data_IF_447187494158
#
_entry.id   IF_447187494158
#
_cell.length_a   1.000
_cell.length_b   1.000
_cell.length_c   1.000
_cell.angle_alpha   90.00
_cell.angle_beta   90.00
_cell.angle_gamma   90.00
#
_symmetry.space_group_name_H-M   'P 1'
#
loop_
_entity.id
_entity.type
_entity.pdbx_description
1 polymer ?
#
# COMPACT_ATOMS: atom_id res chain seq x y z
N UNK A 1 27.79 -2.87 16.96
CA UNK A 1 26.71 -1.96 17.75
C UNK A 1 27.29 -0.42 17.65
N UNK A 2 27.04 0.39 16.80
CA UNK A 2 26.66 2.18 16.93
C UNK A 2 25.57 2.16 17.65
N UNK A 3 25.86 2.67 18.97
CA UNK A 3 24.49 3.77 19.42
C UNK A 3 24.37 4.81 18.63
N UNK A 4 23.76 5.63 17.60
CA UNK A 4 23.56 6.18 17.51
C UNK A 4 22.37 6.76 18.22
N UNK A 5 23.10 8.23 19.24
CA UNK A 5 22.40 8.62 19.72
C UNK A 5 21.39 10.07 19.08
N UNK A 6 20.19 9.96 18.89
CA UNK A 6 19.44 10.85 19.11
C UNK A 6 19.86 12.18 18.32
N UNK A 7 19.88 11.83 17.55
CA UNK A 7 20.11 13.59 15.86
C UNK A 7 18.67 13.10 15.24
N UNK A 8 17.56 13.83 15.41
CA UNK A 8 16.75 13.89 14.16
C UNK A 8 17.81 14.41 12.96
N UNK A 9 16.88 13.69 12.09
CA UNK A 9 17.51 13.71 10.67
C UNK A 9 17.27 15.07 9.85
N UNK A 10 16.12 15.83 10.35
CA UNK A 10 15.56 16.53 9.90
C UNK A 10 14.63 17.13 11.01
N UNK A 11 14.57 18.80 11.32
CA UNK A 11 13.76 19.15 12.05
C UNK A 11 12.57 18.42 12.30
N UNK A 12 11.65 18.27 11.80
CA UNK A 12 10.01 17.78 12.19
C UNK A 12 9.79 16.94 10.54
N UNK A 13 9.62 17.77 9.79
CA UNK A 13 9.08 16.89 8.40
C UNK A 13 10.06 17.63 7.27
N UNK A 14 10.43 16.96 6.51
CA UNK A 14 10.09 17.34 5.23
C UNK A 14 9.06 17.31 4.04
N UNK A 15 8.84 18.29 3.04
CA UNK A 15 8.17 18.31 1.92
C UNK A 15 8.62 17.70 0.77
N UNK A 16 8.56 16.61 0.19
CA UNK A 16 8.67 16.35 -1.14
C UNK A 16 7.98 16.84 -2.33
N UNK A 17 8.85 17.94 -3.04
CA UNK A 17 8.22 18.25 -4.23
C UNK A 17 8.70 17.99 -5.37
N UNK A 18 7.96 17.51 -6.62
CA UNK A 18 8.27 17.14 -8.11
C UNK A 18 7.17 16.48 -8.41
N UNK A 19 6.28 16.13 -7.99
CA UNK A 19 4.84 15.64 -8.57
C UNK A 19 4.13 16.63 -9.20
N UNK A 20 3.57 16.72 -10.47
CA UNK A 20 2.68 17.55 -11.05
C UNK A 20 1.29 16.97 -11.38
N UNK A 21 0.95 16.16 -10.59
CA UNK A 21 -0.33 15.39 -10.09
C UNK A 21 -0.49 15.35 -9.11
N UNK A 22 -1.71 14.88 -8.69
CA UNK A 22 -2.10 13.67 -7.24
C UNK A 22 -1.26 12.88 -7.35
N UNK A 23 -0.88 12.67 -5.93
CA UNK A 23 0.06 11.31 -5.53
C UNK A 23 -0.83 10.48 -4.89
N UNK A 24 -1.08 8.96 -5.56
CA UNK A 24 -2.04 8.04 -5.69
C UNK A 24 -1.27 6.71 -4.52
N UNK A 25 0.17 6.96 -4.27
CA UNK A 25 1.16 6.19 -3.56
C UNK A 25 2.36 6.30 -2.96
N UNK A 26 2.57 5.78 -2.02
CA UNK A 26 4.11 6.25 -1.56
C UNK A 26 4.70 4.89 -0.33
N UNK A 27 5.57 4.38 -0.78
CA UNK A 27 5.99 3.51 0.18
C UNK A 27 8.10 3.54 -0.36
N UNK A 28 8.51 3.03 1.55
CA UNK A 28 9.54 3.09 1.85
C UNK A 28 9.59 1.53 1.09
N UNK A 29 11.24 1.54 1.17
CA UNK A 29 11.73 0.45 0.71
C UNK A 29 11.85 -0.37 2.25
N UNK A 30 11.96 -1.80 1.55
CA UNK A 30 12.44 -2.58 3.40
C UNK A 30 13.57 -2.11 3.91
N UNK A 31 14.85 -1.46 3.47
CA UNK A 31 15.89 -1.67 3.88
C UNK A 31 15.69 0.13 4.77
N UNK A 32 14.31 0.77 4.31
CA UNK A 32 14.05 1.99 4.74
C UNK A 32 14.74 2.92 4.33
N UNK A 33 16.08 3.16 3.01
CA UNK A 33 16.57 3.86 2.86
C UNK A 33 16.23 4.64 1.76
N UNK A 34 14.94 4.52 0.73
CA UNK A 34 14.84 4.72 0.20
C UNK A 34 12.88 4.74 -0.29
N UNK A 35 12.64 6.05 -0.40
CA UNK A 35 11.16 6.17 -0.69
C UNK A 35 10.49 6.65 -1.82
N UNK A 36 9.80 6.07 -2.14
CA UNK A 36 9.12 5.90 -3.59
C UNK A 36 7.66 6.57 -3.76
N UNK A 37 7.31 7.62 -4.84
CA UNK A 37 6.02 8.00 -5.04
C UNK A 37 5.56 7.84 -6.46
N UNK A 38 4.73 7.52 -6.61
CA UNK A 38 3.63 7.73 -7.94
C UNK A 38 2.44 8.02 -7.70
N UNK A 39 1.94 8.85 -9.40
CA UNK A 39 0.14 9.25 -9.22
C UNK A 39 0.08 9.35 -10.00
N UNK A 40 -0.77 10.52 -10.60
CA UNK A 40 -1.79 11.11 -11.56
C UNK A 40 -0.73 11.42 -13.03
N UNK A 41 0.38 11.76 -12.41
CA UNK A 41 1.54 12.76 -13.40
C UNK A 41 2.35 11.33 -14.20
N UNK A 42 1.63 10.34 -13.77
CA UNK A 42 2.48 8.90 -14.60
C UNK A 42 4.13 8.87 -14.22
N UNK A 43 4.48 9.42 -13.08
CA UNK A 43 5.69 8.89 -12.94
C UNK A 43 6.26 8.80 -11.35
N UNK A 44 7.25 8.02 -11.65
CA UNK A 44 7.76 7.10 -10.40
C UNK A 44 8.94 7.58 -10.06
N UNK A 45 8.57 8.54 -8.81
CA UNK A 45 9.94 8.99 -7.96
C UNK A 45 10.31 8.40 -7.25
N UNK A 46 11.81 8.58 -6.79
CA UNK A 46 12.69 8.02 -5.89
C UNK A 46 13.27 8.70 -4.94
N UNK A 47 13.30 8.85 -4.19
CA UNK A 47 13.88 9.68 -3.03
C UNK A 47 14.88 8.94 -1.91
N UNK A 48 15.90 9.68 -1.55
CA UNK A 48 16.91 9.07 -0.74
C UNK A 48 16.24 9.89 1.05
N UNK A 49 16.28 8.76 1.32
CA UNK A 49 15.22 9.26 2.70
C UNK A 49 16.27 9.79 3.73
N UNK A 50 17.21 9.71 3.90
CA UNK A 50 18.57 9.78 4.97
C UNK A 50 19.82 10.76 4.69
N UNK A 51 19.37 11.11 2.88
CA UNK A 51 20.06 12.81 2.98
C UNK A 51 19.57 13.73 3.31
N UNK A 52 20.41 15.37 4.07
CA UNK A 52 19.40 15.87 4.69
C UNK A 52 18.93 16.53 4.24
N UNK A 53 18.04 16.70 2.50
CA UNK A 53 17.24 16.64 1.77
C UNK A 53 16.10 16.23 1.39
N UNK A 54 16.23 14.98 2.08
CA UNK A 54 15.71 13.71 0.45
C UNK A 54 15.41 13.84 -0.37
N UNK A 55 16.67 13.64 -0.95
CA UNK A 55 16.93 14.36 -2.32
C UNK A 55 16.29 13.18 -3.66
N UNK A 56 15.33 13.51 -4.78
CA UNK A 56 14.99 12.80 -5.42
C UNK A 56 16.69 12.36 -6.47
N UNK A 57 17.20 10.72 -6.03
CA UNK A 57 17.87 10.28 -7.18
C UNK A 57 17.45 9.56 -8.05
N UNK A 58 15.87 9.37 -8.62
CA UNK A 58 15.52 9.00 -9.95
C UNK A 58 14.19 9.21 -10.55
N UNK A 59 13.72 9.52 -11.54
CA UNK A 59 12.44 9.77 -11.81
C UNK A 59 12.17 8.94 -13.06
N UNK A 60 11.20 7.93 -13.29
CA UNK A 60 11.15 7.64 -14.18
C UNK A 60 9.47 8.08 -14.27
N UNK A 61 10.00 9.25 -15.66
CA UNK A 61 8.89 10.07 -16.33
C UNK A 61 8.32 9.10 -17.50
N UNK A 62 7.01 9.42 -17.49
CA UNK A 62 5.83 8.44 -18.36
C UNK A 62 6.14 7.16 -17.83
N UNK A 63 6.52 6.87 -17.17
CA UNK A 63 6.27 5.06 -16.61
C UNK A 63 5.08 4.50 -16.98
N UNK A 64 4.26 4.82 -16.76
CA UNK A 64 2.50 4.40 -17.76
C UNK A 64 2.20 5.41 -18.97
N UNK A 65 1.05 4.95 -19.09
CA UNK A 65 0.21 6.09 -20.59
C UNK A 65 -0.93 6.37 -19.66
N UNK A 66 -1.12 5.90 -18.62
CA UNK A 66 -2.22 6.75 -17.52
C UNK A 66 -2.00 6.39 -15.90
N UNK A 67 -2.90 7.07 -15.03
CA UNK A 67 -2.37 7.11 -13.53
C UNK A 67 -1.48 5.63 -13.13
N UNK A 68 -0.57 6.12 -12.15
CA UNK A 68 -0.76 5.10 -11.79
C UNK A 68 -1.20 4.87 -10.11
N UNK A 69 -1.67 3.88 -10.00
CA UNK A 69 -2.53 3.56 -8.57
C UNK A 69 -1.76 3.31 -7.32
N UNK A 70 -1.32 2.29 -7.40
CA UNK A 70 -0.49 2.04 -6.55
C UNK A 70 1.26 1.09 -7.09
N UNK A 71 1.76 1.25 -5.82
CA UNK A 71 3.39 0.67 -6.25
C UNK A 71 4.02 -0.84 -5.20
N UNK A 72 4.60 -1.43 -5.74
CA UNK A 72 5.22 -1.97 -4.18
C UNK A 72 6.68 -2.58 -4.62
N UNK A 73 7.36 -2.33 -3.42
CA UNK A 73 8.93 -2.84 -3.61
C UNK A 73 9.00 -4.22 -3.52
N UNK A 74 10.37 -4.98 -4.18
CA UNK A 74 10.73 -5.98 -4.01
C UNK A 74 11.37 -6.47 -2.92
N UNK A 75 11.63 -7.45 -2.03
CA UNK A 75 11.89 -7.92 -1.14
C UNK A 75 13.34 -7.53 -0.79
N UNK A 76 14.64 -7.58 -1.84
CA UNK A 76 15.71 -7.21 -2.40
C UNK A 76 15.65 -6.05 -2.49
N UNK A 77 14.89 -4.88 -2.51
CA UNK A 77 14.61 -3.47 -2.44
C UNK A 77 15.53 -3.20 -4.24
N UNK A 78 16.01 -4.36 -5.03
CA UNK A 78 16.14 -3.95 -6.38
C UNK A 78 15.37 -3.51 -7.23
N UNK A 79 14.01 -3.87 -7.43
CA UNK A 79 12.96 -3.62 -8.13
C UNK A 79 11.61 -2.52 -7.48
N UNK A 80 10.56 -2.22 -8.45
CA UNK A 80 9.25 -1.31 -8.20
C UNK A 80 8.72 -2.16 -9.05
N UNK A 81 7.87 -2.69 -8.20
CA UNK A 81 6.22 -2.86 -9.36
C UNK A 81 5.06 -1.71 -9.07
N UNK A 82 4.40 -1.77 -10.82
CA UNK A 82 3.47 -0.63 -10.01
C UNK A 82 2.34 -1.00 -11.39
N UNK A 83 1.06 -0.34 -11.05
CA UNK A 83 0.09 -0.74 -11.39
C UNK A 83 -1.07 0.62 -11.83
N UNK A 84 -1.51 0.45 -12.93
CA UNK A 84 -2.51 1.57 -13.53
C UNK A 84 -3.62 1.72 -13.86
N UNK A 85 -4.17 2.43 -14.34
CA UNK A 85 -5.31 3.05 -15.31
C UNK A 85 -5.28 2.39 -16.28
N UNK A 86 -3.60 2.09 -17.13
CA UNK A 86 -3.69 2.36 -18.41
C UNK A 86 -3.63 0.32 -18.83
N UNK A 87 -4.23 -0.45 -17.84
CA UNK A 87 -4.71 -1.60 -17.15
C UNK A 87 -3.27 -2.75 -17.19
N UNK A 88 -2.13 -2.14 -17.09
CA UNK A 88 -0.67 -2.68 -16.87
C UNK A 88 -0.35 -2.98 -15.65
N UNK A 89 0.34 -4.08 -15.40
CA UNK A 89 1.23 -3.94 -14.41
C UNK A 89 2.94 -4.30 -15.21
N UNK A 90 3.95 -3.31 -14.35
CA UNK A 90 5.10 -3.15 -14.86
C UNK A 90 6.17 -3.20 -13.72
N UNK A 91 7.19 -3.90 -13.96
CA UNK A 91 8.33 -4.32 -13.38
C UNK A 91 9.33 -3.42 -13.75
N UNK A 92 10.20 -2.53 -12.51
CA UNK A 92 10.92 -1.92 -12.92
C UNK A 92 12.64 -1.37 -12.16
N UNK A 93 13.07 -1.59 -12.57
CA UNK A 93 15.03 -1.98 -12.31
C UNK A 93 15.25 0.43 -11.37
N UNK A 94 15.22 -0.28 -10.34
CA UNK A 94 15.78 1.52 -10.08
C UNK A 94 16.45 1.89 -10.04
N UNK A 95 17.75 1.55 -10.40
CA UNK A 95 19.26 1.61 -10.86
C UNK A 95 19.09 2.68 -12.01
N UNK A 96 18.67 2.20 -12.89
CA UNK A 96 18.65 2.46 -14.46
C UNK A 96 17.31 3.27 -15.01
N UNK A 97 16.10 2.87 -13.78
CA UNK A 97 15.00 3.55 -14.31
C UNK A 97 13.78 2.86 -15.55
N UNK A 98 14.91 1.75 -15.92
CA UNK A 98 14.21 0.71 -17.20
C UNK A 98 13.27 0.22 -16.83
N UNK A 99 12.02 -0.71 -17.85
CA UNK A 99 11.22 -2.10 -17.70
C UNK A 99 11.65 -2.56 -17.60
N UNK A 100 11.63 -3.73 -16.55
CA UNK A 100 12.19 -5.61 -16.91
C UNK A 100 11.05 -6.10 -17.54
N UNK A 101 9.91 -5.96 -17.20
CA UNK A 101 8.53 -6.88 -17.75
C UNK A 101 7.29 -5.85 -17.79
N UNK A 102 6.78 -5.51 -18.77
CA UNK A 102 5.06 -5.11 -18.74
C UNK A 102 4.21 -6.55 -18.88
N UNK A 103 3.22 -6.34 -18.03
CA UNK A 103 2.18 -7.26 -18.14
C UNK A 103 1.11 -6.94 -18.72
N UNK A 104 0.27 -7.28 -19.40
CA UNK A 104 -0.75 -6.70 -20.36
C UNK A 104 -2.24 -8.02 -20.04
N UNK A 105 -2.30 -8.54 -18.70
CA UNK A 105 -3.38 -9.50 -18.58
C UNK A 105 -4.71 -9.02 -17.75
N UNK A 106 -4.64 -7.74 -17.23
CA UNK A 106 -5.77 -7.03 -17.17
C UNK A 106 -6.59 -7.00 -17.90
N UNK A 107 -7.87 -6.82 -18.02
CA UNK A 107 -9.12 -6.06 -19.05
C UNK A 107 -8.93 -4.60 -18.92
N UNK A 108 -8.83 -4.64 -17.77
CA UNK A 108 -9.72 -2.85 -17.10
C UNK A 108 -8.19 -2.18 -16.00
N UNK A 109 -8.95 -1.37 -15.46
CA UNK A 109 -8.00 -0.69 -14.68
C UNK A 109 -6.91 -1.66 -13.50
N UNK A 110 -6.09 -1.86 -13.16
CA UNK A 110 -5.48 -2.17 -11.61
C UNK A 110 -4.98 -1.45 -10.78
N UNK A 111 -6.34 -2.01 -9.42
CA UNK A 111 -6.26 -0.88 -8.81
C UNK A 111 -5.17 -1.22 -7.54
N UNK A 112 -4.74 -2.53 -7.38
CA UNK A 112 -3.62 -2.53 -6.13
C UNK A 112 -2.71 -3.60 -6.81
N UNK A 113 -1.70 -3.66 -6.46
CA UNK A 113 -0.15 -4.19 -6.38
C UNK A 113 0.08 -4.56 -5.03
N UNK A 114 1.08 -6.18 -4.99
CA UNK A 114 1.90 -6.34 -3.56
C UNK A 114 2.80 -7.73 -4.52
N UNK A 115 3.77 -7.20 -3.35
CA UNK A 115 5.25 -8.34 -3.99
C UNK A 115 5.53 -8.81 -2.82
N UNK A 116 6.11 -10.48 -3.73
CA UNK A 116 6.27 -11.30 -2.22
C UNK A 116 6.86 -12.30 -3.02
N UNK A 117 8.65 -11.95 -2.83
CA UNK A 117 9.64 -12.94 -3.13
C UNK A 117 9.67 -12.73 -4.70
N UNK A 118 9.43 -13.76 -5.18
CA UNK A 118 9.20 -13.50 -6.80
C UNK A 118 7.90 -13.31 -7.34
N UNK A 119 6.95 -12.96 -6.51
CA UNK A 119 5.47 -13.18 -7.04
C UNK A 119 5.12 -11.62 -6.97
N UNK A 120 4.15 -10.97 -7.80
CA UNK A 120 3.52 -10.00 -8.10
C UNK A 120 1.93 -10.53 -8.00
N UNK A 121 1.68 -9.97 -7.17
CA UNK A 121 -0.11 -10.52 -7.06
C UNK A 121 -0.70 -8.85 -7.23
N UNK A 122 -2.15 -9.01 -8.71
CA UNK A 122 -2.52 -7.40 -8.79
C UNK A 122 -4.14 -7.87 -9.11
N UNK A 123 -5.03 -7.08 -8.48
CA UNK A 123 -6.31 -6.62 -8.58
C UNK A 123 -6.92 -5.57 -9.28
N UNK A 124 -7.65 -5.95 -9.91
CA UNK A 124 -8.69 -4.54 -10.72
C UNK A 124 -9.85 -4.79 -10.87
N UNK A 125 -10.32 -3.81 -11.82
CA UNK A 125 -11.82 -3.60 -11.97
C UNK A 125 -12.72 -4.54 -13.02
N UNK A 126 -11.58 -5.54 -13.58
CA UNK A 126 -12.04 -6.50 -14.38
C UNK A 126 -12.23 -7.68 -13.48
N UNK A 127 -12.75 -7.65 -11.73
CA UNK A 127 -12.94 -9.05 -11.03
C UNK A 127 -11.43 -9.73 -10.82
N UNK A 128 -10.60 -9.26 -11.02
CA UNK A 128 -9.47 -10.35 -11.65
C UNK A 128 -8.69 -10.22 -10.64
N UNK A 129 -7.73 -11.57 -10.14
CA UNK A 129 -6.79 -11.54 -9.39
C UNK A 129 -5.53 -12.49 -10.17
N UNK A 130 -4.82 -11.34 -10.28
CA UNK A 130 -3.67 -11.95 -11.09
C UNK A 130 -2.70 -12.26 -10.59
N UNK A 131 -1.63 -13.21 -10.55
CA UNK A 131 -0.18 -13.73 -10.27
C UNK A 131 0.68 -13.78 -11.27
N UNK A 132 1.79 -13.01 -11.04
CA UNK A 132 2.84 -12.83 -11.97
C UNK A 132 4.20 -13.47 -11.49
N UNK A 133 4.79 -14.60 -11.83
CA UNK A 133 6.14 -14.44 -11.61
C UNK A 133 7.02 -13.79 -12.18
N UNK A 134 8.16 -12.99 -11.38
CA UNK A 134 8.93 -12.18 -12.51
C UNK A 134 10.15 -12.57 -13.63
N UNK A 135 10.45 -14.38 -12.88
CA UNK A 135 11.25 -15.12 -13.56
C UNK A 135 10.47 -15.63 -15.09
N UNK A 136 9.18 -15.73 -15.24
CA UNK A 136 8.06 -15.84 -16.39
C UNK A 136 7.85 -14.40 -16.95
N UNK A 137 7.71 -14.50 -18.31
CA UNK A 137 7.07 -13.53 -18.88
C UNK A 137 5.65 -13.71 -19.02
N UNK A 138 4.79 -14.62 -18.38
CA UNK A 138 3.42 -14.90 -18.80
C UNK A 138 2.79 -14.94 -16.93
N UNK A 139 1.58 -14.54 -16.86
CA UNK A 139 1.04 -15.45 -15.67
C UNK A 139 1.08 -16.84 -15.42
N UNK A 140 1.14 -16.37 -13.69
CA UNK A 140 1.11 -17.63 -13.28
C UNK A 140 -0.15 -18.70 -12.96
N UNK A 141 -0.95 -17.70 -12.74
CA UNK A 141 -2.13 -17.69 -12.26
C UNK A 141 -2.92 -16.36 -12.11
N UNK A 142 -4.35 -16.83 -12.26
CA UNK A 142 -5.55 -15.98 -12.24
C UNK A 142 -6.58 -16.40 -11.52
N UNK A 143 -7.58 -15.80 -10.68
CA UNK A 143 -8.69 -16.05 -10.28
C UNK A 143 -9.66 -15.20 -10.66
N UNK A 144 -10.87 -15.36 -11.18
CA UNK A 144 -11.87 -14.68 -11.32
C UNK A 144 -13.18 -14.54 -10.17
N UNK A 145 -13.23 -12.98 -9.30
CA UNK A 145 -14.26 -12.95 -8.68
C UNK A 145 -15.59 -12.63 -9.87
N UNK A 146 -16.53 -12.61 -8.68
CA UNK A 146 -17.85 -11.45 -9.13
C UNK A 146 -17.77 -10.15 -9.21
N UNK A 147 -17.36 -9.41 -8.30
CA UNK A 147 -17.09 -8.10 -8.51
C UNK A 147 -15.71 -7.57 -8.14
N UNK A 148 -15.41 -6.05 -8.55
CA UNK A 148 -14.20 -5.34 -8.65
C UNK A 148 -13.68 -5.44 -7.37
N UNK A 149 -12.54 -6.17 -7.89
CA UNK A 149 -11.52 -6.02 -6.68
C UNK A 149 -10.45 -4.65 -6.40
N UNK A 150 -10.24 -3.85 -5.18
CA UNK A 150 -9.89 -2.62 -5.40
C UNK A 150 -8.26 -2.39 -4.67
N UNK A 151 -8.65 -4.07 -3.71
CA UNK A 151 -6.91 -3.97 -2.64
C UNK A 151 -6.70 -5.89 -2.72
N UNK A 152 -5.01 -5.91 -2.69
CA UNK A 152 -4.70 -7.54 -2.02
C UNK A 152 -3.55 -6.81 -1.48
N UNK A 153 -3.19 -8.31 -0.82
CA UNK A 153 -2.04 -8.18 -0.15
C UNK A 153 -1.36 -9.73 0.42
N UNK A 154 -0.04 -9.78 0.14
CA UNK A 154 0.05 -11.50 0.54
C UNK A 154 0.68 -11.76 1.94
N UNK A 155 0.20 -12.28 2.18
CA UNK A 155 0.19 -12.60 3.78
C UNK A 155 1.50 -13.77 4.08
N UNK A 156 1.90 -14.59 2.99
CA UNK A 156 2.92 -15.42 2.88
C UNK A 156 2.97 -15.75 1.14
N UNK A 157 3.89 -16.79 0.85
CA UNK A 157 4.45 -16.86 -0.76
C UNK A 157 3.09 -18.02 -1.16
N UNK A 158 2.01 -18.20 -0.03
CA UNK A 158 1.53 -19.24 -0.52
C UNK A 158 -0.09 -18.80 -0.53
N UNK A 159 -0.37 -17.85 0.38
CA UNK A 159 -1.55 -16.80 0.60
C UNK A 159 -1.69 -15.08 0.43
N UNK A 160 -2.99 -15.07 -0.53
CA UNK A 160 -3.59 -13.80 -0.33
C UNK A 160 -4.51 -13.23 -0.08
N UNK A 161 -4.99 -12.19 0.40
CA UNK A 161 -5.99 -11.67 1.26
C UNK A 161 -6.14 -10.60 0.13
N UNK A 162 -7.55 -10.35 -0.38
CA UNK A 162 -8.24 -9.50 -1.22
C UNK A 162 -9.40 -8.87 -0.73
N UNK A 163 -9.89 -7.80 -1.27
CA UNK A 163 -11.15 -7.41 -1.05
C UNK A 163 -11.84 -6.21 -2.32
N UNK A 164 -12.76 -5.85 -2.49
CA UNK A 164 -13.30 -5.31 -3.01
C UNK A 164 -14.64 -4.70 -2.55
N UNK A 165 -15.87 -4.47 -3.98
CA UNK A 165 -16.60 -3.46 -3.81
C UNK A 165 -18.14 -4.27 -2.98
N UNK A 166 -17.84 -5.48 -3.03
CA UNK A 166 -18.77 -6.62 -1.93
C UNK A 166 -18.38 -6.55 -0.75
N UNK A 167 -17.74 -5.41 -0.09
CA UNK A 167 -17.30 -5.54 1.77
C UNK A 167 -17.32 -6.74 2.32
N UNK A 168 -16.14 -7.49 1.71
CA UNK A 168 -16.12 -9.07 2.24
C UNK A 168 -14.57 -9.28 2.01
N UNK A 169 -13.58 -9.61 2.52
CA UNK A 169 -12.25 -9.90 2.23
C UNK A 169 -12.14 -11.16 2.14
N UNK A 170 -11.23 -11.77 1.59
CA UNK A 170 -11.13 -13.29 1.00
C UNK A 170 -9.88 -13.80 1.50
N UNK A 171 -9.23 -14.91 1.60
CA UNK A 171 -8.51 -15.23 1.07
C UNK A 171 -8.06 -16.57 0.08
N UNK A 172 -7.36 -16.43 -0.70
CA UNK A 172 -6.65 -17.19 -2.03
C UNK A 172 -5.61 -17.87 -1.21
N UNK A 173 -5.98 -19.46 -1.93
CA UNK A 173 -4.73 -20.25 -1.94
C UNK A 173 -4.05 -20.49 -2.86
N UNK A 174 -2.75 -20.20 -3.29
CA UNK A 174 -1.73 -19.97 -4.66
C UNK A 174 -1.75 -21.46 -5.24
N UNK A 175 -1.56 -22.34 -4.03
CA UNK A 175 -1.18 -23.55 -4.13
C UNK A 175 -2.65 -24.43 -4.82
N UNK A 176 -3.38 -24.06 -4.12
CA UNK A 176 -4.77 -25.11 -4.51
C UNK A 176 -5.16 -24.12 -5.50
N UNK A 177 -4.75 -22.98 -6.19
CA UNK A 177 -5.67 -22.27 -6.66
C UNK A 177 -6.84 -22.29 -6.93
N UNK A 178 -7.23 -21.62 -5.61
CA UNK A 178 -8.83 -21.62 -5.18
C UNK A 178 -8.91 -20.07 -4.06
N UNK A 179 -10.13 -19.65 -3.43
CA UNK A 179 -10.35 -19.06 -2.65
C UNK A 179 -10.63 -19.94 -1.02
N UNK A 180 -10.16 -19.74 -0.13
CA UNK A 180 -10.68 -20.45 0.65
C UNK A 180 -12.20 -20.31 1.40
N UNK A 181 -13.21 -21.02 0.91
CA UNK A 181 -14.62 -20.54 1.36
C UNK A 181 -14.90 -20.71 2.88
N UNK A 182 -13.83 -21.56 3.93
CA UNK A 182 -14.10 -21.56 4.82
C UNK A 182 -13.13 -19.93 5.73
N UNK A 183 -13.16 -19.44 4.66
CA UNK A 183 -12.04 -18.18 5.04
C UNK A 183 -12.27 -16.88 4.87
N UNK A 184 -13.36 -15.95 5.22
CA UNK A 184 -14.54 -15.36 4.58
C UNK A 184 -14.42 -14.27 5.50
N UNK A 185 -14.08 -12.83 5.52
CA UNK A 185 -13.94 -11.80 6.37
C UNK A 185 -15.06 -10.82 6.56
N UNK A 186 -16.13 -11.04 7.28
CA UNK A 186 -17.40 -10.16 6.92
C UNK A 186 -17.37 -8.94 8.16
N UNK A 187 -17.71 -7.82 7.96
CA UNK A 187 -18.06 -7.00 9.28
C UNK A 187 -17.98 -5.36 8.38
N UNK A 188 -17.41 -5.08 7.14
CA UNK A 188 -17.30 -3.57 6.78
C UNK A 188 -18.43 -3.61 5.91
N UNK A 189 -18.87 -2.22 5.96
CA UNK A 189 -20.59 -1.98 5.50
C UNK A 189 -20.89 -1.51 3.98
N UNK A 190 -19.38 -0.85 3.47
CA UNK A 190 -18.72 -0.76 2.35
C UNK A 190 -17.84 -1.12 1.95
N UNK A 191 -17.20 -0.95 0.19
CA UNK A 191 -16.33 -1.01 -0.35
C UNK A 191 -14.60 -1.13 0.46
N UNK A 192 -14.01 -2.11 0.75
CA UNK A 192 -12.67 -2.18 1.01
C UNK A 192 -11.40 -1.57 0.42
N UNK A 193 -11.05 -0.39 1.07
CA UNK A 193 -10.13 0.19 0.07
C UNK A 193 -8.53 0.32 0.23
N UNK A 194 -8.68 -0.68 1.35
CA UNK A 194 -6.98 -1.18 1.84
C UNK A 194 -7.03 -2.07 2.73
N UNK A 195 -5.78 -3.02 2.10
CA UNK A 195 -5.35 -3.95 3.03
C UNK A 195 -3.70 -3.82 3.79
N UNK A 196 -3.17 -4.54 4.69
CA UNK A 196 -2.02 -4.72 5.54
C UNK A 196 -1.73 -5.78 6.11
N UNK A 197 -0.57 -6.67 6.48
CA UNK A 197 -0.66 -7.44 7.16
C UNK A 197 0.68 -7.07 8.63
N UNK A 198 0.18 -7.65 9.50
CA UNK A 198 1.37 -7.42 10.60
C UNK A 198 2.30 -7.95 10.28
N UNK A 199 3.31 -7.44 11.10
CA UNK A 199 4.53 -7.88 10.82
C UNK A 199 4.84 -9.73 11.12
N UNK A 200 4.08 -9.89 12.47
CA UNK A 200 4.19 -11.55 12.76
C UNK A 200 2.71 -12.24 12.61
N UNK A 201 2.34 -11.49 11.19
CA UNK A 201 1.35 -12.47 10.25
C UNK A 201 0.62 -12.82 11.19
N UNK A 202 -0.34 -12.26 12.29
CA UNK A 202 -1.19 -12.66 13.00
C UNK A 202 -2.87 -12.02 13.01
N UNK A 203 -2.19 -10.41 12.24
CA UNK A 203 -3.33 -9.44 11.96
C UNK A 203 -3.77 -9.29 10.33
N UNK A 204 -4.64 -9.11 10.33
CA UNK A 204 -4.93 -8.08 8.80
C UNK A 204 -5.78 -7.06 9.69
N UNK A 205 -5.43 -5.65 8.62
CA UNK A 205 -6.01 -4.43 8.48
C UNK A 205 -6.65 -4.10 7.86
N UNK A 206 -7.54 -3.83 8.04
CA UNK A 206 -8.66 -3.44 6.49
C UNK A 206 -8.98 -1.69 6.55
N UNK A 207 -9.01 -1.44 5.76
CA UNK A 207 -9.79 0.03 5.66
C UNK A 207 -10.98 -0.04 4.66
N UNK A 208 -11.85 0.96 5.16
CA UNK A 208 -13.32 0.82 4.21
C UNK A 208 -13.68 1.99 3.79
N UNK A 209 -14.56 2.17 2.92
CA UNK A 209 -15.33 3.75 2.66
C UNK A 209 -16.55 3.59 3.67
N UNK A 210 -16.50 2.77 4.93
CA UNK A 210 -17.66 3.22 5.63
C UNK A 210 -17.08 4.03 7.13
N UNK A 211 -16.03 4.17 6.71
CA UNK A 211 -15.22 5.16 7.28
C UNK A 211 -14.71 4.31 9.04
N UNK A 212 -14.19 3.03 8.42
CA UNK A 212 -13.94 2.59 9.68
C UNK A 212 -12.68 1.46 8.88
N UNK A 213 -11.38 0.81 10.23
CA UNK A 213 -10.51 0.19 9.47
C UNK A 213 -11.08 -0.64 10.97
N UNK A 214 -10.85 -1.80 10.66
CA UNK A 214 -10.96 -3.16 11.04
C UNK A 214 -9.44 -4.09 11.25
N UNK A 215 -9.36 -4.39 12.86
CA UNK A 215 -8.33 -5.80 12.76
C UNK A 215 -8.81 -7.11 13.00
N UNK A 216 -8.41 -8.34 12.32
CA UNK A 216 -9.12 -9.63 12.09
C UNK A 216 -8.09 -10.00 12.51
N UNK A 217 -8.19 -11.18 13.33
CA UNK A 217 -7.06 -12.35 13.46
C UNK A 217 -6.79 -13.58 13.06
N UNK A 218 -6.23 -13.21 11.83
CA UNK A 218 -6.52 -14.29 11.04
C UNK A 218 -5.58 -15.59 11.14
N UNK A 219 -5.59 -16.18 12.40
CA UNK A 219 -4.93 -17.09 12.52
C UNK A 219 -6.28 -18.11 13.32
N UNK A 220 -7.25 -17.58 13.48
CA UNK A 220 -8.66 -17.79 14.28
C UNK A 220 -9.59 -18.67 13.00
N UNK A 221 -10.15 -19.74 13.03
CA UNK A 221 -10.93 -19.82 12.00
C UNK A 221 -12.60 -19.51 12.99
N UNK A 222 -13.22 -18.82 12.27
CA UNK A 222 -14.72 -18.15 12.25
C UNK A 222 -14.89 -16.79 12.63
N UNK A 223 -15.10 -16.03 13.78
CA UNK A 223 -15.10 -15.01 14.15
C UNK A 223 -13.77 -14.36 14.77
N UNK A 224 -13.33 -13.66 13.27
CA UNK A 224 -11.86 -13.26 13.35
C UNK A 224 -11.99 -12.06 13.15
N UNK A 225 -13.18 -11.07 13.93
CA UNK A 225 -13.13 -9.70 14.07
C UNK A 225 -12.53 -9.27 15.66
N UNK A 226 -11.01 -8.94 15.25
CA UNK A 226 -10.59 -8.20 16.84
C UNK A 226 -11.08 -7.11 17.36
N UNK A 227 -11.03 -6.02 16.76
CA UNK A 227 -11.27 -4.79 16.67
C UNK A 227 -11.68 -3.89 15.40
N UNK A 228 -12.73 -2.91 15.76
CA UNK A 228 -13.10 -1.82 14.84
C UNK A 228 -12.58 -0.57 15.72
N UNK A 229 -11.86 0.46 14.71
CA UNK A 229 -11.11 1.53 14.61
C UNK A 229 -11.89 2.67 14.12
N UNK A 230 -12.45 4.07 14.45
CA UNK A 230 -13.07 4.97 13.58
C UNK A 230 -11.81 6.29 13.62
N UNK A 231 -12.77 6.87 13.17
CA UNK A 231 -11.60 8.48 13.03
C UNK A 231 -11.43 9.01 11.29
N UNK A 232 -10.91 8.15 10.67
CA UNK A 232 -11.04 8.62 9.50
C UNK A 232 -11.90 8.69 8.74
N UNK A 233 -11.73 9.43 7.36
CA UNK A 233 -12.93 9.88 6.89
C UNK A 233 -12.95 9.50 4.83
N UNK A 234 -13.74 8.95 4.57
CA UNK A 234 -13.78 9.04 3.18
C UNK A 234 -14.64 10.16 2.43
N UNK A 235 -14.08 10.79 1.06
CA UNK A 235 -14.83 12.05 0.97
C UNK A 235 -15.50 11.19 -0.20
N UNK A 236 -16.47 12.52 -1.03
CA UNK A 236 -17.36 11.82 -2.12
C UNK A 236 -16.32 12.00 -3.02
N UNK A 237 -14.77 11.80 -3.39
CA UNK A 237 -13.92 11.55 -4.49
C UNK A 237 -13.48 9.77 -4.59
N UNK A 238 -13.83 9.18 -3.63
CA UNK A 238 -14.06 7.87 -3.13
C UNK A 238 -13.12 7.25 -3.64
N UNK A 239 -11.45 7.99 -2.99
CA UNK A 239 -10.58 7.74 -2.80
C UNK A 239 -9.94 6.44 -2.59
N UNK A 240 -8.99 5.44 -2.64
CA UNK A 240 -8.42 4.26 -2.42
C UNK A 240 -7.61 4.42 -1.06
N UNK A 241 -8.12 4.76 -0.05
CA UNK A 241 -7.12 5.09 1.18
C UNK A 241 -6.46 3.80 1.68
N UNK A 242 -5.63 3.80 2.00
CA UNK A 242 -4.45 2.57 2.20
C UNK A 242 -4.58 3.11 3.94
N UNK A 243 -3.98 1.44 4.62
CA UNK A 243 -3.66 1.54 5.84
C UNK A 243 -2.43 0.82 5.73
N UNK A 244 -1.47 1.07 6.95
CA UNK A 244 -0.76 0.16 7.14
C UNK A 244 -0.16 0.09 8.64
N UNK A 245 0.47 -1.39 8.70
CA UNK A 245 0.95 -1.26 10.19
C UNK A 245 2.65 -0.88 10.22
N UNK A 246 2.48 -0.61 11.36
CA UNK A 246 3.99 0.04 12.07
C UNK A 246 4.52 -1.11 12.22
N UNK A 247 6.59 -1.27 12.49
CA UNK A 247 6.97 -2.25 12.17
C UNK A 247 7.10 -3.42 13.46
N UNK A 248 6.18 -2.87 14.55
CA UNK A 248 6.10 -3.54 16.13
C UNK A 248 4.56 -4.53 16.45
N UNK A 249 4.04 -4.16 15.48
CA UNK A 249 2.48 -4.12 15.35
C UNK A 249 1.90 -3.59 16.73
N UNK A 250 2.46 -2.37 16.91
CA UNK A 250 2.07 -2.06 17.75
C UNK A 250 0.78 -0.82 17.89
N UNK A 251 1.27 -0.01 16.27
CA UNK A 251 0.23 1.19 15.70
C UNK A 251 -0.43 0.82 14.16
N UNK A 252 -1.22 1.74 14.19
CA UNK A 252 -1.65 1.62 12.57
C UNK A 252 -1.79 3.06 12.08
N UNK A 253 -1.81 2.73 10.79
CA UNK A 253 -2.09 4.34 10.31
C UNK A 253 -3.19 4.16 8.88
N UNK A 254 -3.64 5.46 8.94
CA UNK A 254 -4.55 5.53 7.57
C UNK A 254 -4.70 6.95 6.98
N UNK A 255 -4.38 6.63 5.30
CA UNK A 255 -5.07 8.68 5.00
C UNK A 255 -6.05 8.40 5.86
N UNK A 256 -6.43 9.85 5.36
CA UNK A 256 -8.01 10.49 5.32
C UNK A 256 -8.36 11.81 4.86
N UNK A 257 -9.78 11.38 3.84
CA UNK A 257 -10.12 12.52 3.20
C UNK A 257 -10.10 14.13 3.85
N UNK A 258 -10.51 13.79 5.37
CA UNK A 258 -9.68 15.23 6.22
C UNK A 258 -8.96 16.03 6.24
N UNK A 259 -7.20 15.59 5.34
CA UNK A 259 -6.67 16.21 5.05
C UNK A 259 -5.16 15.43 6.20
N UNK A 260 -6.10 14.58 7.03
CA UNK A 260 -4.83 13.87 7.89
C UNK A 260 -4.36 12.89 7.54
N UNK A 261 -3.46 12.72 8.66
CA UNK A 261 -3.03 11.38 8.94
C UNK A 261 -3.61 10.74 10.58
N UNK A 262 -4.21 9.84 10.34
CA UNK A 262 -4.32 9.52 11.77
C UNK A 262 -3.38 8.22 12.59
N UNK A 263 -3.09 8.37 13.55
CA UNK A 263 -2.44 7.32 14.32
C UNK A 263 -2.97 6.79 15.14
N UNK A 264 -3.40 5.34 15.34
CA UNK A 264 -4.10 4.41 16.35
C UNK A 264 -3.25 3.58 17.40
N UNK A 265 -2.94 3.62 18.51
CA UNK A 265 -2.43 2.70 19.10
C UNK A 265 -3.59 1.13 18.69
N UNK A 266 -2.65 0.13 18.90
CA UNK A 266 -3.87 -1.24 18.79
C UNK A 266 -4.35 -1.39 20.11
N UNK A 267 -3.41 -1.58 20.86
CA UNK A 267 -3.90 -1.77 21.82
C UNK A 267 -4.88 -0.66 22.69
N UNK A 268 -4.93 0.30 22.62
CA UNK A 268 -5.69 0.81 23.20
C UNK A 268 -7.34 1.24 22.68
N UNK A 269 -7.24 1.01 21.15
CA UNK A 269 -8.50 1.04 20.19
C UNK A 269 -8.52 2.42 19.81
N UNK A 270 -7.74 3.73 19.84
CA UNK A 270 -8.24 4.91 19.66
C UNK A 270 -6.65 5.32 18.91
N UNK A 271 -7.34 6.75 18.50
CA UNK A 271 -6.33 7.44 17.92
C UNK A 271 -5.48 8.25 19.10
N UNK A 272 -4.03 7.84 18.80
CA UNK A 272 -3.18 8.60 20.16
C UNK A 272 -2.19 9.88 18.76
N UNK A 273 -2.20 10.00 17.67
CA UNK A 273 -1.31 11.42 17.10
C UNK A 273 -2.88 11.09 15.82
N UNK A 274 -2.74 12.42 15.69
CA UNK A 274 -2.83 13.25 14.24
C UNK A 274 -1.91 14.38 13.43
N UNK A 275 -1.46 14.00 12.41
CA UNK A 275 -0.41 14.22 11.74
C UNK A 275 -1.06 15.45 10.53
N UNK A 276 -0.81 16.51 10.88
CA UNK A 276 -1.60 17.82 9.72
C UNK A 276 -0.20 18.47 8.95
N UNK A 277 -0.74 18.98 7.65
CA UNK A 277 0.48 19.28 6.63
C UNK A 277 -0.10 19.53 5.64
N UNK A 278 -1.03 18.00 4.91
CA UNK A 278 -1.39 17.90 3.56
C UNK A 278 -2.76 19.07 3.43
N UNK A 279 -2.86 19.85 2.82
CA UNK A 279 -4.24 20.02 1.83
C UNK A 279 -5.12 19.67 0.87
N UNK A 280 -4.75 18.22 0.39
CA UNK A 280 -5.75 17.43 0.02
C UNK A 280 -5.79 16.18 1.11
N UNK A 281 -6.63 15.46 0.29
CA UNK A 281 -6.70 13.93 0.96
C UNK A 281 -5.55 13.52 0.74
N UNK A 282 -5.47 12.57 2.08
CA UNK A 282 -3.90 11.82 2.35
C UNK A 282 -4.48 10.47 1.57
N UNK A 283 -3.91 9.69 0.30
CA UNK A 283 -4.15 8.63 -0.53
C UNK A 283 -3.73 7.58 0.46
N UNK A 284 -2.56 7.75 0.83
CA UNK A 284 -1.19 6.36 1.27
C UNK A 284 -0.58 7.05 2.38
N UNK A 285 -0.27 6.21 3.27
CA UNK A 285 1.03 6.04 4.89
C UNK A 285 1.73 5.37 4.96
N UNK A 286 3.10 5.47 5.08
CA UNK A 286 3.76 3.96 5.24
C UNK A 286 5.12 4.37 6.25
N UNK A 287 5.10 3.26 7.44
CA UNK A 287 6.23 3.47 7.96
C UNK A 287 7.49 3.02 7.78
N UNK A 288 8.63 3.68 8.22
CA UNK A 288 9.95 3.47 7.80
C UNK A 288 10.36 2.47 8.53
N UNK A 289 10.89 1.66 8.04
CA UNK A 289 11.41 0.12 8.43
C UNK A 289 12.77 0.28 9.76
N UNK A 290 14.06 1.44 8.73
CA UNK A 290 15.06 1.25 9.37
C UNK A 290 15.05 1.90 10.89
N UNK A 291 13.92 3.31 10.94
CA UNK A 291 13.66 4.46 11.72
C UNK A 291 12.26 3.95 12.55
N UNK A 292 11.77 4.04 13.06
CA UNK A 292 10.57 3.65 13.71
C UNK A 292 8.98 4.66 13.66
N UNK A 293 10.06 5.77 14.12
CA UNK A 293 9.28 7.42 14.21
C UNK A 293 9.47 7.85 13.18
N UNK A 294 9.74 7.35 11.92
CA UNK A 294 9.68 7.75 10.95
C UNK A 294 8.48 7.40 9.38
N UNK A 295 7.06 8.38 9.43
CA UNK A 295 6.68 8.10 8.72
C UNK A 295 6.38 9.25 7.58
N UNK A 296 5.52 8.15 6.16
CA UNK A 296 5.87 9.09 4.66
C UNK A 296 3.87 9.35 4.95
N UNK A 297 3.42 10.17 4.26
CA UNK A 297 2.16 10.00 3.35
C UNK A 297 2.35 11.06 2.32
N UNK A 298 1.76 10.49 1.55
CA UNK A 298 1.22 11.19 0.09
C UNK A 298 -0.45 11.34 -0.28
N UNK A 299 -0.45 12.66 -0.63
CA UNK A 299 -1.87 13.50 -0.85
C UNK A 299 -1.95 13.67 -2.45
N UNK A 300 -3.06 14.10 -2.25
CA UNK A 300 -3.83 14.92 -3.54
C UNK A 300 -3.50 16.40 -3.74
N UNK A 301 -3.01 16.62 -3.15
CA UNK A 301 -2.72 18.00 -3.03
C UNK A 301 -0.74 18.01 -4.06
N UNK A 302 -0.71 16.90 -4.40
CA UNK A 302 0.55 16.96 -5.39
C UNK A 302 1.80 16.70 -4.30
N UNK A 303 1.56 16.35 -3.29
CA UNK A 303 3.26 16.69 -2.05
C UNK A 303 3.07 15.08 -1.71
N UNK A 304 4.28 14.86 -1.08
CA UNK A 304 4.38 13.36 -0.23
C UNK A 304 5.40 14.58 1.21
N UNK A 305 4.49 14.23 1.97
CA UNK A 305 5.71 14.71 3.45
C UNK A 305 6.13 13.46 4.28
N UNK A 306 7.62 13.54 4.48
CA UNK A 306 7.93 12.65 5.52
C UNK A 306 8.38 13.43 6.91
N UNK A 307 8.38 12.46 7.85
CA UNK A 307 8.34 13.42 9.32
C UNK A 307 8.54 12.36 10.81
N UNK A 308 8.51 12.65 11.51
CA UNK A 308 8.68 12.26 12.75
C UNK A 308 7.38 12.16 13.32
N UNK A 309 6.77 10.82 13.99
CA UNK A 309 5.81 11.14 14.72
C UNK A 309 5.71 10.62 16.32
#
# INVERSE_FOLDING_TARGET
>A
MVKNKGKKLFSDSIQLEGHQGEINTGKFSHNGEYFCSAGNDKTINIWEVFDKKCQNVNSIIHAHSSPILEIAWSNDDDYIASCSVDKRVTLWDIYNGNYIIKYKEHDNFVYSIDFCDNLICSVGEDCSLIINDIRMKTKSNSYQHKYQLTTCKFSDNNNIFFGGIDNQIYKYDIKKGQIDKNFILIGHNDTITGLDISHNNKYLLSNSMDNSLIIWDIQKTGNNLSKKLMGNKHGPEKNLLRCKWNNDDTLVSCGSADKIVHIWDVKLGCIIKNIYGHNGSVNEVDFNSLVPNIISSVSNDNTSIIGYF
#
